data_IF_672899130860
#
_entry.id   IF_672899130860
#
_cell.length_a   1.000
_cell.length_b   1.000
_cell.length_c   1.000
_cell.angle_alpha   90.00
_cell.angle_beta   90.00
_cell.angle_gamma   90.00
#
_symmetry.space_group_name_H-M   'P 1'
#
loop_
_entity.id
_entity.type
_entity.pdbx_description
1 polymer ?
#
# COMPACT_ATOMS: atom_id res chain seq x y z
N UNK A 1 8.81 28.28 -33.05
CA UNK A 1 9.49 26.85 -32.01
C UNK A 1 7.91 25.60 -32.04
N UNK A 2 7.27 24.91 -32.36
CA UNK A 2 6.21 24.54 -31.91
C UNK A 2 6.12 23.68 -30.74
N UNK A 3 5.70 24.24 -29.52
CA UNK A 3 5.49 22.82 -28.47
C UNK A 3 4.61 21.76 -28.99
N UNK A 4 5.87 20.90 -28.79
CA UNK A 4 4.88 19.21 -28.81
C UNK A 4 4.35 19.54 -27.74
N UNK A 5 2.31 19.52 -28.27
CA UNK A 5 1.80 19.29 -26.93
C UNK A 5 2.28 17.60 -26.51
N UNK A 6 2.30 17.23 -25.55
CA UNK A 6 2.31 15.96 -24.68
C UNK A 6 1.31 14.56 -25.20
N UNK A 7 1.46 13.43 -25.52
CA UNK A 7 0.64 12.79 -26.18
C UNK A 7 0.12 12.21 -24.76
N UNK A 8 -1.17 12.19 -25.41
CA UNK A 8 -1.93 11.68 -24.16
C UNK A 8 -1.78 10.60 -23.53
N UNK A 9 -0.97 10.54 -22.23
CA UNK A 9 -0.84 9.58 -21.59
C UNK A 9 -2.12 8.95 -21.18
N UNK A 10 -1.92 7.31 -21.27
CA UNK A 10 -3.07 6.55 -21.28
C UNK A 10 -3.32 6.28 -20.17
N UNK A 11 -4.54 6.80 -19.45
CA UNK A 11 -4.69 6.63 -17.66
C UNK A 11 -4.10 5.25 -17.06
N UNK A 12 -3.43 5.29 -16.21
CA UNK A 12 -3.24 4.13 -15.88
C UNK A 12 -4.01 3.80 -14.58
N UNK A 13 -4.40 2.03 -14.86
CA UNK A 13 -4.95 1.68 -14.03
C UNK A 13 -4.61 0.87 -12.98
N UNK A 14 -4.95 1.03 -11.40
CA UNK A 14 -4.35 0.32 -10.41
C UNK A 14 -5.16 -0.92 -9.65
N UNK A 15 -5.00 -1.86 -9.23
CA UNK A 15 -6.05 -2.66 -8.46
C UNK A 15 -5.13 -2.16 -7.37
N UNK A 16 -6.04 -1.67 -6.41
CA UNK A 16 -5.77 -1.09 -5.12
C UNK A 16 -6.03 -2.00 -3.78
N UNK A 17 -5.03 -2.89 -3.24
CA UNK A 17 -5.27 -3.93 -2.67
C UNK A 17 -4.86 -3.32 -0.87
N UNK A 18 -5.99 -3.36 -0.11
CA UNK A 18 -6.22 -3.40 1.55
C UNK A 18 -6.64 -4.07 2.10
N UNK A 19 -6.10 -4.61 3.26
CA UNK A 19 -6.91 -5.73 4.40
C UNK A 19 -8.21 -4.74 5.14
N UNK A 20 -8.75 -3.53 4.69
CA UNK A 20 -9.82 -2.97 5.18
C UNK A 20 -10.78 -2.61 4.25
N UNK A 21 -12.02 -2.03 5.00
CA UNK A 21 -13.01 -1.59 4.29
C UNK A 21 -12.54 -0.22 3.55
N UNK A 22 -11.60 -0.74 2.66
CA UNK A 22 -11.12 0.46 1.55
C UNK A 22 -11.98 1.85 1.00
N UNK A 23 -13.06 1.14 0.57
CA UNK A 23 -14.71 1.50 -0.72
C UNK A 23 -15.41 2.13 0.66
N UNK A 24 -15.49 2.30 1.89
CA UNK A 24 -16.30 2.78 2.38
C UNK A 24 -15.47 3.70 3.25
N UNK A 25 -14.31 3.82 3.63
CA UNK A 25 -13.22 4.53 3.86
C UNK A 25 -13.26 5.67 3.21
N UNK A 26 -12.74 5.28 1.97
CA UNK A 26 -12.99 6.37 1.12
C UNK A 26 -14.40 7.27 0.44
N UNK A 27 -15.00 7.01 0.81
CA UNK A 27 -16.44 7.52 0.49
C UNK A 27 -16.51 8.50 2.29
N UNK A 28 -16.14 7.56 3.38
CA UNK A 28 -16.52 8.67 4.19
C UNK A 28 -15.39 9.45 4.48
N UNK A 29 -13.78 9.80 3.51
CA UNK A 29 -12.90 10.83 3.14
C UNK A 29 -13.23 11.88 2.45
N UNK A 30 -14.17 10.91 1.42
CA UNK A 30 -14.91 12.64 0.44
C UNK A 30 -15.80 13.54 1.75
N UNK A 31 -16.55 12.96 2.44
CA UNK A 31 -17.46 13.29 3.35
C UNK A 31 -16.50 14.17 4.55
N UNK A 32 -15.34 14.45 4.57
CA UNK A 32 -14.61 14.84 5.64
C UNK A 32 -14.97 14.21 7.18
N UNK A 33 -15.43 12.70 6.95
CA UNK A 33 -15.38 11.87 8.38
C UNK A 33 -13.99 10.99 8.21
N UNK A 34 -13.20 10.64 7.24
CA UNK A 34 -11.84 9.83 7.58
C UNK A 34 -10.87 10.42 7.01
N UNK A 35 -9.69 10.70 7.71
CA UNK A 35 -8.42 11.20 7.10
C UNK A 35 -8.41 10.07 6.41
N UNK A 36 -7.62 10.63 4.67
CA UNK A 36 -7.08 10.41 3.97
C UNK A 36 -5.71 9.91 4.13
N UNK A 37 -4.56 10.07 5.20
CA UNK A 37 -3.51 9.47 4.97
C UNK A 37 -3.41 7.95 5.59
N UNK A 38 -4.43 7.36 5.94
CA UNK A 38 -5.14 6.12 6.15
C UNK A 38 -5.05 4.90 4.86
N UNK A 39 -5.72 5.76 3.94
CA UNK A 39 -6.26 5.43 2.38
C UNK A 39 -4.39 4.98 1.61
N UNK A 40 -3.58 5.32 2.31
CA UNK A 40 -1.99 4.98 1.68
C UNK A 40 -2.13 6.17 -0.12
N UNK A 41 -2.41 6.84 -0.20
CA UNK A 41 -2.41 7.91 -1.64
C UNK A 41 -3.20 7.71 -1.98
N UNK A 42 -4.26 6.87 -2.15
CA UNK A 42 -5.51 6.41 -2.72
C UNK A 42 -6.43 7.87 -2.97
N UNK A 43 -6.49 8.67 -2.10
CA UNK A 43 -6.92 9.70 -2.15
C UNK A 43 -6.27 10.48 -3.38
N UNK A 44 -5.24 10.75 -3.76
CA UNK A 44 -4.38 11.27 -4.49
C UNK A 44 -4.19 10.71 -5.59
N UNK A 45 -4.59 9.81 -5.90
CA UNK A 45 -4.26 9.17 -7.39
C UNK A 45 -4.83 9.44 -8.34
N UNK A 46 -6.12 9.79 -8.20
CA UNK A 46 -6.92 10.68 -9.45
C UNK A 46 -6.22 11.94 -9.90
N UNK A 47 -5.69 12.47 -8.75
CA UNK A 47 -4.96 13.88 -9.43
C UNK A 47 -3.83 13.67 -10.06
N UNK A 48 -2.92 12.56 -10.27
CA UNK A 48 -1.90 11.77 -10.99
C UNK A 48 -2.43 11.48 -12.43
N UNK A 49 -4.30 11.20 -13.00
CA UNK A 49 -4.07 10.30 -13.56
C UNK A 49 -4.44 8.91 -13.60
N UNK A 50 -4.81 8.83 -12.26
CA UNK A 50 -4.03 7.11 -12.00
C UNK A 50 -5.72 6.89 -11.43
N UNK A 51 -6.41 5.53 -12.07
CA UNK A 51 -7.92 5.33 -11.90
C UNK A 51 -7.09 3.82 -10.69
N UNK A 52 -8.36 3.67 -9.89
CA UNK A 52 -7.99 2.30 -9.16
C UNK A 52 -9.08 1.65 -9.27
N UNK A 53 -8.93 0.61 -9.49
CA UNK A 53 -9.96 -0.80 -8.97
C UNK A 53 -9.95 -1.61 -7.17
N UNK A 54 -10.24 -0.79 -6.21
CA UNK A 54 -10.99 -0.90 -4.95
C UNK A 54 -10.76 -2.61 -4.58
N UNK A 55 -9.90 -3.33 -3.96
CA UNK A 55 -10.20 -4.48 -3.44
C UNK A 55 -11.64 -5.10 -2.79
N UNK A 56 -12.19 -5.90 -2.76
CA UNK A 56 -13.35 -6.02 -2.14
C UNK A 56 -13.12 -6.52 -1.19
N UNK A 57 -13.00 -6.22 0.02
CA UNK A 57 -12.74 -6.34 1.44
C UNK A 57 -13.41 -7.46 2.24
N UNK A 58 -12.90 -8.70 2.44
CA UNK A 58 -14.01 -9.84 3.57
C UNK A 58 -12.54 -10.35 4.55
N UNK A 59 -13.57 -9.93 5.93
CA UNK A 59 -12.44 -10.39 7.37
C UNK A 59 -12.85 -11.62 6.62
N UNK A 60 -11.52 -12.36 7.57
CA UNK A 60 -11.30 -13.77 7.72
C UNK A 60 -10.50 -14.04 9.24
N UNK A 61 -10.46 -14.93 9.96
CA UNK A 61 -10.05 -15.32 10.81
C UNK A 61 -8.52 -16.03 10.44
N UNK A 62 -8.26 -16.81 9.56
CA UNK A 62 -6.82 -17.15 9.03
C UNK A 62 -6.38 -16.59 7.87
N UNK A 63 -4.90 -15.90 7.84
CA UNK A 63 -4.10 -15.68 6.71
C UNK A 63 -4.10 -16.86 5.31
N UNK A 64 -4.44 -17.65 5.73
CA UNK A 64 -4.61 -19.01 4.41
C UNK A 64 -5.96 -18.63 3.31
N UNK A 65 -7.17 -18.38 4.28
CA UNK A 65 -7.84 -18.07 3.57
C UNK A 65 -8.07 -16.45 3.05
N UNK A 66 -7.23 -15.34 3.78
CA UNK A 66 -7.30 -14.36 3.21
C UNK A 66 -6.68 -14.17 2.21
N UNK A 67 -5.62 -14.91 2.13
CA UNK A 67 -4.38 -15.05 0.84
C UNK A 67 -5.13 -15.94 -0.37
N UNK A 68 -6.05 -16.86 -0.16
CA UNK A 68 -6.48 -17.47 -1.46
C UNK A 68 -7.55 -16.91 -1.69
N UNK A 69 -8.44 -15.72 -0.82
CA UNK A 69 -9.53 -15.06 -1.55
C UNK A 69 -8.85 -13.88 -1.91
N UNK A 70 -8.01 -13.57 -1.20
CA UNK A 70 -7.41 -12.18 -2.31
C UNK A 70 -6.79 -12.47 -3.66
N UNK A 71 -6.20 -13.56 -3.80
CA UNK A 71 -5.60 -13.78 -4.94
C UNK A 71 -6.75 -14.57 -6.12
N UNK A 72 -8.02 -14.42 -5.00
CA UNK A 72 -8.90 -14.79 -6.01
C UNK A 72 -9.55 -14.18 -6.93
N UNK A 73 -9.42 -12.74 -6.15
CA UNK A 73 -10.45 -11.84 -6.43
C UNK A 73 -9.66 -10.70 -7.88
N UNK A 74 -8.26 -10.96 -6.88
CA UNK A 74 -7.15 -10.45 -8.26
C UNK A 74 -7.37 -11.20 -9.68
N UNK A 75 -7.14 -12.13 -9.42
CA UNK A 75 -6.84 -13.12 -10.67
C UNK A 75 -8.23 -12.66 -11.82
N UNK A 76 -9.69 -12.75 -11.18
CA UNK A 76 -11.05 -12.70 -11.19
C UNK A 76 -11.39 -11.61 -11.54
N UNK A 77 -10.61 -10.72 -11.47
CA UNK A 77 -10.90 -9.09 -11.12
C UNK A 77 -11.27 -9.03 -13.09
N UNK A 78 -12.49 -8.12 -13.29
CA UNK A 78 -13.25 -8.15 -14.82
C UNK A 78 -12.60 -6.45 -15.06
N UNK A 79 -12.68 -6.17 -14.16
CA UNK A 79 -11.92 -4.46 -14.63
C UNK A 79 -10.51 -4.88 -14.97
N UNK A 80 -10.19 -3.88 -16.28
CA UNK A 80 -9.08 -4.16 -16.44
C UNK A 80 -7.60 -3.34 -15.48
N UNK A 81 -6.88 -3.52 -15.41
CA UNK A 81 -5.96 -3.20 -14.37
C UNK A 81 -3.98 -3.15 -15.13
N UNK A 82 -3.21 -2.02 -14.76
CA UNK A 82 -2.30 -2.62 -15.51
C UNK A 82 -0.89 -3.03 -13.95
N UNK A 83 -1.17 -2.48 -12.50
CA UNK A 83 -0.40 -2.86 -11.62
C UNK A 83 -1.36 -3.29 -10.39
N UNK A 84 -0.59 -3.72 -9.62
CA UNK A 84 -1.36 -4.43 -8.31
C UNK A 84 -0.55 -3.21 -7.56
N UNK A 85 -1.74 -2.61 -6.63
CA UNK A 85 -0.82 -1.62 -5.41
C UNK A 85 -1.04 -2.19 -4.14
N UNK A 86 -0.68 -2.80 -3.65
CA UNK A 86 -0.95 -3.04 -1.90
C UNK A 86 -0.35 -2.05 -0.51
N UNK A 87 -1.21 -2.00 -0.15
CA UNK A 87 -0.74 -1.16 1.72
C UNK A 87 0.19 -2.25 2.32
N UNK A 88 0.31 -3.66 2.24
CA UNK A 88 1.08 -4.68 2.82
C UNK A 88 0.94 -5.71 1.90
N UNK A 89 1.71 -6.78 2.30
CA UNK A 89 1.78 -7.63 1.39
C UNK A 89 1.38 -9.32 2.66
N UNK A 90 0.55 -8.48 3.04
CA UNK A 90 -0.07 -9.35 4.27
C UNK A 90 -1.40 -10.08 3.15
N UNK A 91 -1.89 -10.84 3.02
CA UNK A 91 -2.67 -11.09 2.09
C UNK A 91 -2.53 -11.79 0.11
N UNK A 92 -1.59 -11.24 -0.05
CA UNK A 92 -0.45 -10.87 -1.16
C UNK A 92 0.13 -12.32 -1.44
N UNK A 93 0.60 -13.10 -0.41
CA UNK A 93 1.33 -13.93 -0.50
C UNK A 93 2.13 -14.76 -1.45
N UNK A 94 0.33 -15.09 -2.20
CA UNK A 94 0.41 -16.56 -2.96
C UNK A 94 0.90 -15.51 -4.39
N UNK A 95 -0.14 -14.40 -4.94
CA UNK A 95 0.17 -13.40 -5.64
C UNK A 95 1.29 -13.55 -6.35
N UNK A 96 2.18 -12.57 -4.98
CA UNK A 96 3.76 -13.05 -5.03
C UNK A 96 4.42 -13.33 -5.42
N UNK A 97 3.99 -14.92 -4.78
CA UNK A 97 4.62 -16.09 -5.31
C UNK A 97 4.83 -16.68 -6.97
N UNK A 98 3.26 -16.37 -7.10
CA UNK A 98 2.87 -16.37 -8.69
C UNK A 98 3.60 -15.76 -9.11
N UNK A 99 4.08 -14.23 -8.83
CA UNK A 99 4.53 -13.17 -9.91
C UNK A 99 6.06 -13.72 -9.96
N UNK A 100 6.99 -14.25 -8.39
CA UNK A 100 7.81 -14.95 -9.06
C UNK A 100 8.10 -15.65 -9.80
N UNK A 101 7.40 -16.99 -10.52
CA UNK A 101 7.08 -18.22 -10.78
C UNK A 101 6.97 -17.43 -11.70
N UNK A 102 6.60 -16.47 -12.46
CA UNK A 102 6.01 -15.75 -14.17
C UNK A 102 4.68 -16.03 -14.22
N UNK A 103 4.19 -16.71 -13.67
CA UNK A 103 2.62 -16.84 -14.05
C UNK A 103 1.51 -15.36 -13.55
N UNK A 104 1.86 -14.97 -12.87
CA UNK A 104 1.25 -13.32 -12.50
C UNK A 104 2.03 -12.50 -13.73
N UNK A 105 1.74 -11.51 -14.52
CA UNK A 105 2.90 -10.77 -15.39
C UNK A 105 2.36 -9.33 -14.84
N UNK A 106 1.83 -9.01 -13.70
CA UNK A 106 1.56 -7.35 -13.72
C UNK A 106 2.42 -7.18 -13.09
N UNK A 107 3.13 -6.00 -12.55
CA UNK A 107 3.43 -5.19 -11.66
C UNK A 107 3.38 -5.48 -10.28
N UNK A 108 3.90 -5.67 -9.23
CA UNK A 108 3.55 -5.44 -7.86
C UNK A 108 4.22 -4.31 -7.38
N UNK A 109 3.51 -3.73 -6.70
CA UNK A 109 4.06 -2.38 -5.75
C UNK A 109 3.72 -2.43 -3.99
N UNK A 110 4.47 -2.56 -3.59
CA UNK A 110 3.69 -2.46 -2.16
C UNK A 110 3.93 -1.24 -0.92
N UNK A 111 3.70 -0.97 -0.13
CA UNK A 111 4.21 -0.39 1.02
C UNK A 111 4.53 -1.67 2.19
N UNK A 112 5.77 -1.18 2.19
CA UNK A 112 6.75 -2.44 3.14
C UNK A 112 6.89 -1.53 4.71
N UNK A 113 6.77 -1.63 5.79
CA UNK A 113 6.49 -0.75 7.00
C UNK A 113 7.22 -1.56 8.08
N UNK A 114 8.37 -2.35 7.38
CA UNK A 114 9.30 -2.95 8.62
C UNK A 114 10.76 -3.04 7.48
N UNK A 115 11.60 -2.94 7.71
CA UNK A 115 12.73 -3.62 7.41
C UNK A 115 12.71 -5.30 6.98
N UNK A 116 13.20 -5.26 5.46
CA UNK A 116 13.55 -6.67 5.24
C UNK A 116 14.48 -7.84 6.56
N UNK A 117 14.01 -8.75 7.32
CA UNK A 117 14.70 -9.41 8.03
C UNK A 117 15.27 -10.17 7.40
N UNK A 118 16.26 -10.70 7.84
CA UNK A 118 17.11 -12.09 7.44
C UNK A 118 16.29 -13.58 7.75
N UNK A 119 16.48 -14.78 7.35
CA UNK A 119 15.49 -15.82 7.74
C UNK A 119 16.66 -16.20 8.72
N UNK A 120 15.87 -16.93 9.72
CA UNK A 120 16.42 -18.21 10.42
C UNK A 120 16.77 -19.42 9.40
N UNK A 121 17.88 -20.02 9.10
CA UNK A 121 18.22 -21.38 8.48
C UNK A 121 18.21 -21.06 6.60
N UNK A 122 18.96 -21.49 5.89
CA UNK A 122 19.34 -21.33 4.67
C UNK A 122 18.39 -21.72 3.90
N UNK A 123 17.12 -22.71 3.89
CA UNK A 123 16.11 -22.47 3.21
C UNK A 123 14.88 -21.86 3.23
N UNK A 124 14.34 -21.25 5.00
CA UNK A 124 13.50 -20.29 4.72
C UNK A 124 14.60 -18.65 3.98
N UNK A 125 15.46 -18.47 4.40
CA UNK A 125 16.24 -17.82 3.31
C UNK A 125 16.15 -17.87 1.89
N UNK A 126 16.25 -19.06 1.22
CA UNK A 126 16.10 -19.14 -0.26
C UNK A 126 14.64 -19.03 -0.24
N UNK A 127 13.55 -19.24 0.61
CA UNK A 127 12.38 -18.72 -0.07
C UNK A 127 12.07 -17.76 0.12
N UNK A 128 12.63 -17.03 1.29
CA UNK A 128 12.48 -15.51 1.65
C UNK A 128 12.91 -14.56 0.17
N UNK A 129 14.09 -14.78 -0.21
CA UNK A 129 14.59 -14.03 -1.68
C UNK A 129 13.56 -14.39 -2.92
N UNK A 130 13.17 -15.74 -2.95
CA UNK A 130 12.12 -16.09 -3.65
C UNK A 130 11.18 -15.22 -4.01
N UNK A 131 10.42 -14.87 -3.04
CA UNK A 131 9.38 -14.62 -2.58
C UNK A 131 9.35 -12.97 -3.03
N UNK A 132 11.06 -12.15 -2.45
CA UNK A 132 11.34 -10.59 -2.53
C UNK A 132 11.51 -10.67 -4.49
N UNK A 133 11.68 -11.51 -4.53
CA UNK A 133 11.77 -11.40 -6.10
C UNK A 133 10.62 -11.17 -6.83
N UNK A 134 9.54 -11.63 -6.41
CA UNK A 134 8.15 -11.35 -6.92
C UNK A 134 7.44 -10.24 -6.68
N UNK A 135 8.23 -9.04 -5.98
CA UNK A 135 7.67 -8.07 -6.28
C UNK A 135 8.64 -6.55 -6.29
N UNK A 136 8.40 -5.77 -7.56
CA UNK A 136 8.68 -5.14 -8.77
C UNK A 136 9.24 -3.58 -7.58
N UNK A 137 8.48 -3.17 -6.47
CA UNK A 137 9.12 -1.76 -6.02
C UNK A 137 8.45 -1.85 -4.22
N UNK A 138 8.58 -1.51 -3.38
CA UNK A 138 8.37 -1.38 -1.96
C UNK A 138 8.71 -0.02 -1.83
N UNK A 139 7.99 0.94 -1.35
CA UNK A 139 7.72 1.68 -0.19
C UNK A 139 8.14 1.93 0.89
N UNK A 140 9.09 2.53 1.85
CA UNK A 140 9.81 2.18 2.86
C UNK A 140 9.69 3.70 3.14
N UNK A 141 9.48 3.87 4.82
CA UNK A 141 9.17 4.99 5.43
C UNK A 141 10.39 5.90 5.80
N UNK A 142 11.53 5.06 5.95
CA UNK A 142 12.77 5.70 6.11
C UNK A 142 14.09 5.19 5.57
N UNK A 143 15.48 5.95 5.74
CA UNK A 143 16.60 5.90 5.15
C UNK A 143 17.19 4.51 5.46
N UNK A 144 16.78 4.39 6.60
CA UNK A 144 16.89 3.53 7.92
C UNK A 144 16.72 1.81 7.31
N UNK A 145 15.06 1.71 7.28
CA UNK A 145 14.58 0.57 6.41
C UNK A 145 15.37 0.44 5.51
N UNK A 146 15.39 1.52 4.37
CA UNK A 146 15.74 1.12 3.05
C UNK A 146 17.72 0.04 3.32
N UNK A 147 17.97 1.16 4.19
CA UNK A 147 19.50 0.14 4.41
C UNK A 147 19.56 -0.85 5.26
N UNK A 148 19.08 -0.93 6.51
CA UNK A 148 18.89 -2.30 6.80
C UNK A 148 18.34 -3.64 5.81
N UNK A 149 17.18 -3.10 5.26
CA UNK A 149 16.59 -4.16 3.81
C UNK A 149 17.80 -4.53 2.77
N UNK A 150 18.41 -3.33 2.29
CA UNK A 150 19.98 -3.86 1.58
C UNK A 150 20.63 -4.56 2.04
N UNK A 151 20.89 -4.54 3.03
CA UNK A 151 21.95 -5.23 3.92
C UNK A 151 21.32 -6.95 4.08
N UNK A 152 20.14 -6.85 3.86
CA UNK A 152 19.89 -8.25 3.71
C UNK A 152 19.69 -9.01 2.66
N UNK A 153 20.27 -8.28 1.44
CA UNK A 153 20.78 -9.11 -0.15
C UNK A 153 19.12 -9.18 -0.58
N UNK A 154 18.29 -9.23 -0.51
CA UNK A 154 16.65 -9.55 -0.83
C UNK A 154 15.89 -8.89 -1.86
N UNK A 155 16.46 -7.69 -1.60
CA UNK A 155 15.77 -6.70 -3.14
C UNK A 155 17.06 -5.92 -2.77
N UNK A 156 17.41 -5.25 -4.62
CA UNK A 156 18.33 -4.75 -4.76
C UNK A 156 17.72 -3.29 -4.82
N UNK A 157 18.62 -2.10 -4.90
CA UNK A 157 17.99 -1.15 -3.94
C UNK A 157 17.40 -0.22 -5.30
N UNK A 158 17.02 -0.39 -6.45
CA UNK A 158 16.21 -0.09 -7.42
C UNK A 158 14.80 -0.43 -7.15
N UNK A 159 15.00 -1.40 -5.99
CA UNK A 159 13.16 -1.89 -5.54
C UNK A 159 12.84 -1.22 -4.76
N UNK A 160 13.70 -0.43 -3.85
CA UNK A 160 13.47 0.30 -2.63
C UNK A 160 13.03 1.57 -2.78
N UNK A 161 11.93 2.24 -2.41
CA UNK A 161 12.22 3.52 -2.66
C UNK A 161 11.47 4.48 -1.45
N UNK A 162 11.84 5.88 -0.98
CA UNK A 162 11.72 6.18 0.53
C UNK A 162 10.28 6.67 -0.21
N UNK A 163 9.52 6.70 0.62
CA UNK A 163 7.97 7.48 0.49
C UNK A 163 8.32 8.13 1.97
N UNK A 164 7.47 10.05 1.62
CA UNK A 164 7.16 10.27 3.24
C UNK A 164 5.55 9.87 3.17
N UNK A 165 5.18 9.40 4.51
CA UNK A 165 3.79 9.42 4.79
C UNK A 165 3.66 10.46 6.22
N UNK A 166 2.87 10.87 5.73
CA UNK A 166 2.22 12.49 6.80
C UNK A 166 0.66 12.60 6.99
N UNK A 167 -0.15 13.76 7.70
CA UNK A 167 -1.04 13.53 7.92
C UNK A 167 -1.87 14.09 6.80
N UNK A 168 -2.74 13.77 6.95
CA UNK A 168 -4.11 14.47 5.72
C UNK A 168 -4.77 16.13 6.10
N UNK A 169 -3.68 17.12 5.53
CA UNK A 169 -3.97 18.08 6.34
C UNK A 169 -5.29 18.75 6.15
N UNK A 170 -5.72 18.60 5.13
CA UNK A 170 -6.85 19.09 4.17
C UNK A 170 -7.99 18.83 5.54
N UNK A 171 -8.06 17.28 5.74
CA UNK A 171 -9.28 16.53 6.91
C UNK A 171 -8.56 17.27 8.23
N UNK A 172 -7.99 17.90 8.74
CA UNK A 172 -7.65 18.46 9.59
C UNK A 172 -7.96 19.99 9.66
N UNK A 173 -7.59 20.58 8.73
CA UNK A 173 -7.85 21.94 8.50
C UNK A 173 -9.50 22.31 8.58
N UNK A 174 -9.98 21.09 7.20
CA UNK A 174 -11.35 21.42 7.83
C UNK A 174 -12.23 21.16 9.29
N UNK A 175 -11.72 19.89 9.49
CA UNK A 175 -12.09 19.76 10.95
C UNK A 175 -11.85 21.24 12.20
N UNK A 176 -10.67 21.44 12.28
CA UNK A 176 -10.63 22.59 12.59
C UNK A 176 -12.09 23.85 12.48
N UNK A 177 -12.07 24.54 11.32
CA UNK A 177 -12.83 25.30 10.86
C UNK A 177 -14.56 24.62 11.75
N UNK A 178 -14.56 23.52 11.44
CA UNK A 178 -16.67 22.58 11.56
C UNK A 178 -16.35 22.72 13.18
N UNK A 179 -15.34 22.29 13.80
CA UNK A 179 -15.80 22.41 15.14
C UNK A 179 -16.06 23.27 16.01
N UNK A 180 -17.37 23.45 17.18
CA UNK A 180 -17.35 24.33 17.88
C UNK A 180 -15.93 24.87 18.83
N UNK A 181 -15.56 25.82 18.92
CA UNK A 181 -14.63 26.51 19.87
C UNK A 181 -14.75 26.16 21.37
N UNK A 182 -13.91 25.18 21.33
CA UNK A 182 -13.74 24.31 22.99
C UNK A 182 -12.11 24.78 23.38
N UNK A 183 -12.29 25.27 24.09
CA UNK A 183 -11.31 25.52 25.24
C UNK A 183 -10.43 24.08 25.32
N UNK A 184 -9.19 23.78 24.95
CA UNK A 184 -8.53 21.97 25.66
C UNK A 184 -8.33 22.27 27.33
N UNK A 185 -9.14 21.30 27.73
CA UNK A 185 -8.82 20.68 29.18
C UNK A 185 -7.78 19.24 29.21
N UNK A 186 -7.33 19.72 29.87
CA UNK A 186 -6.30 17.93 29.82
C UNK A 186 -5.67 18.09 29.12
N UNK A 187 -5.15 16.41 29.49
CA UNK A 187 -4.16 15.72 28.65
C UNK A 187 -4.50 14.64 27.40
N UNK A 188 -4.74 14.30 26.60
CA UNK A 188 -5.40 13.01 25.54
C UNK A 188 -3.76 12.76 24.87
N UNK A 189 -3.84 10.85 25.78
CA UNK A 189 -2.72 9.87 25.13
C UNK A 189 -3.84 9.11 24.43
N UNK A 190 -3.72 9.07 23.18
CA UNK A 190 -3.74 8.01 22.34
C UNK A 190 -2.74 6.97 21.62
N UNK A 191 -3.10 5.79 22.01
CA UNK A 191 -2.02 4.80 21.17
C UNK A 191 -2.71 3.58 21.20
N UNK A 192 -2.07 2.82 20.52
CA UNK A 192 -2.68 1.26 20.41
C UNK A 192 -1.59 0.29 20.96
N UNK A 193 -0.47 0.55 21.21
CA UNK A 193 0.32 -0.14 21.31
C UNK A 193 0.68 0.46 22.97
N UNK A 194 1.45 -0.67 23.91
CA UNK A 194 1.98 -0.21 25.29
C UNK A 194 3.54 0.67 24.72
N UNK A 195 3.82 1.24 24.56
CA UNK A 195 5.04 2.01 24.09
C UNK A 195 5.76 2.92 25.59
N UNK A 196 6.07 1.54 26.49
CA UNK A 196 6.69 2.34 27.68
C UNK A 196 7.79 3.43 27.41
#
# INVERSE_FOLDING_TARGET
MAEKRPTPVKPLTIYFYHTRLTRESYEEWKDYKFPGHILYGLPLLEKYGIRSVMHKYKAFPGRLRLMLYATKEILCCKEPYEVLYGTSFRGLELIILLRALGFYRKPIVIWHHTALKTSSGKIREHISRFFYKGIDHMFLFSKKLIKDSLATGKAPEEKLQLIHWGPDLAFYDHLLQTMPDRKPEGFISTGKENRD
#
